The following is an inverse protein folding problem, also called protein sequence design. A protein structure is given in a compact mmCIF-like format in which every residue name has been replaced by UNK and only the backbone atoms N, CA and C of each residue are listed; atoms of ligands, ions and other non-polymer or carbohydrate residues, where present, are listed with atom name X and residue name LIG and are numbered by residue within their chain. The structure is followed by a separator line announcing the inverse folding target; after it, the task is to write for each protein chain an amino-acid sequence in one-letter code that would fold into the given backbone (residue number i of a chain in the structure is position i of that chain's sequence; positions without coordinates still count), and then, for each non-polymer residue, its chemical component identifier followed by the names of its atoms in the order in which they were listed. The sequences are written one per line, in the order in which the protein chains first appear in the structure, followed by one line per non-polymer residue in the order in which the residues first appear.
data_IF_487459708755
#
_entry.id   IF_487459708755
#
_cell.length_a   1.000
_cell.length_b   1.000
_cell.length_c   1.000
_cell.angle_alpha   90.00
_cell.angle_beta   90.00
_cell.angle_gamma   90.00
#
_symmetry.space_group_name_H-M   'P 1'
#
loop_
_entity.id
_entity.type
_entity.pdbx_description
1 polymer ?
#
# COMPACT_ATOMS: atom_id res chain seq x y z
N UNK A 1 -55.16 -63.27 17.89
CA UNK A 1 -54.50 -62.66 16.46
C UNK A 1 -54.84 -61.19 16.45
N UNK A 2 -53.53 -60.12 17.03
CA UNK A 2 -53.19 -58.69 16.48
C UNK A 2 -52.23 -58.66 17.69
N UNK A 3 -50.78 -59.23 17.15
CA UNK A 3 -49.44 -58.59 17.80
C UNK A 3 -48.17 -58.47 16.08
N UNK A 4 -48.98 -58.58 14.84
CA UNK A 4 -47.92 -58.73 14.38
C UNK A 4 -47.54 -57.37 13.28
N UNK A 5 -48.31 -56.35 13.52
CA UNK A 5 -48.43 -55.03 12.72
C UNK A 5 -47.53 -53.90 13.10
N UNK A 6 -46.93 -53.79 14.52
CA UNK A 6 -46.34 -52.70 14.76
C UNK A 6 -44.71 -52.51 14.53
N UNK A 7 -43.87 -53.60 14.51
CA UNK A 7 -42.57 -53.69 13.94
C UNK A 7 -41.97 -53.12 12.89
N UNK A 8 -42.61 -53.08 11.58
CA UNK A 8 -42.09 -52.10 10.44
C UNK A 8 -42.02 -50.84 10.76
N UNK A 9 -42.94 -50.10 11.24
CA UNK A 9 -43.46 -48.19 11.49
C UNK A 9 -42.12 -48.44 12.46
N UNK A 10 -42.16 -48.83 13.11
CA UNK A 10 -40.73 -48.92 14.38
C UNK A 10 -39.16 -48.44 13.71
N UNK A 11 -38.89 -49.64 13.19
CA UNK A 11 -37.70 -49.71 11.94
C UNK A 11 -37.34 -48.88 11.25
N UNK A 12 -38.65 -48.14 10.55
CA UNK A 12 -38.43 -47.30 9.12
C UNK A 12 -38.05 -45.69 10.09
N UNK A 13 -38.58 -45.52 10.95
CA UNK A 13 -38.17 -44.46 12.05
C UNK A 13 -36.98 -44.64 12.69
N UNK A 14 -36.39 -45.76 12.92
CA UNK A 14 -35.07 -45.90 13.51
C UNK A 14 -34.12 -45.75 12.38
N UNK A 15 -34.29 -46.12 11.41
CA UNK A 15 -33.56 -45.74 9.83
C UNK A 15 -33.88 -43.85 9.72
N UNK A 16 -34.78 -43.82 9.48
CA UNK A 16 -34.84 -42.18 9.49
C UNK A 16 -34.22 -40.99 10.40
N UNK A 17 -34.02 -41.89 11.57
CA UNK A 17 -33.14 -41.14 12.97
C UNK A 17 -31.77 -41.41 12.40
N UNK A 18 -31.16 -42.62 12.07
CA UNK A 18 -29.84 -42.59 11.81
C UNK A 18 -29.38 -41.74 10.35
N UNK A 19 -30.48 -42.27 9.34
CA UNK A 19 -29.89 -41.08 7.86
C UNK A 19 -29.93 -39.97 8.53
N UNK A 20 -30.93 -39.30 9.57
CA UNK A 20 -30.84 -37.56 9.99
C UNK A 20 -29.73 -37.69 10.54
N UNK A 21 -29.02 -38.36 11.75
CA UNK A 21 -27.47 -37.98 12.14
C UNK A 21 -26.60 -38.22 11.27
N UNK A 22 -27.09 -39.19 10.59
CA UNK A 22 -25.43 -39.52 9.79
C UNK A 22 -25.23 -38.25 8.48
N UNK A 23 -26.39 -37.59 7.88
CA UNK A 23 -26.72 -36.59 7.30
C UNK A 23 -25.84 -35.17 8.26
N UNK A 24 -26.41 -35.17 9.21
CA UNK A 24 -25.99 -33.37 10.34
C UNK A 24 -24.37 -34.12 10.38
N UNK A 25 -23.97 -34.95 10.80
CA UNK A 25 -22.43 -35.32 10.54
C UNK A 25 -22.07 -35.31 9.74
N UNK A 26 -22.57 -35.33 7.78
CA UNK A 26 -21.42 -34.92 7.12
C UNK A 26 -21.80 -33.99 6.62
N UNK A 27 -22.49 -33.07 7.31
CA UNK A 27 -23.14 -31.34 7.25
C UNK A 27 -21.75 -30.82 7.93
N UNK A 28 -21.51 -31.23 9.45
CA UNK A 28 -20.78 -30.67 10.05
C UNK A 28 -19.18 -31.44 9.66
N UNK A 29 -19.11 -32.32 9.43
CA UNK A 29 -17.51 -32.49 8.56
C UNK A 29 -17.10 -31.29 7.25
N UNK A 30 -18.22 -31.49 6.70
CA UNK A 30 -18.32 -30.55 5.40
C UNK A 30 -17.82 -29.09 5.60
N UNK A 31 -18.68 -28.47 6.77
CA UNK A 31 -18.39 -27.36 7.50
C UNK A 31 -16.78 -26.60 8.15
N UNK A 32 -16.32 -27.84 8.73
CA UNK A 32 -15.19 -28.13 9.41
C UNK A 32 -13.79 -27.88 8.14
N UNK A 33 -14.12 -27.40 7.21
CA UNK A 33 -13.05 -27.40 6.24
C UNK A 33 -12.64 -26.13 6.85
N UNK A 34 -11.41 -25.62 7.52
CA UNK A 34 -10.81 -24.71 7.89
C UNK A 34 -10.48 -24.31 6.48
N UNK A 35 -10.67 -22.81 5.98
CA UNK A 35 -10.25 -22.42 5.19
C UNK A 35 -8.88 -22.17 5.24
N UNK A 36 -7.83 -23.13 5.22
CA UNK A 36 -6.52 -22.69 4.65
C UNK A 36 -5.73 -21.21 4.38
N UNK A 37 -5.48 -20.38 4.92
CA UNK A 37 -5.02 -18.99 4.53
C UNK A 37 -3.51 -19.60 4.09
N UNK A 38 -2.90 -19.68 2.82
CA UNK A 38 -1.36 -20.17 2.37
C UNK A 38 -0.21 -19.07 2.62
N UNK A 39 -0.97 -17.97 2.79
CA UNK A 39 -0.52 -16.70 3.34
C UNK A 39 -0.53 -16.02 4.28
N UNK A 40 0.27 -15.84 5.17
CA UNK A 40 -0.45 -14.49 6.32
C UNK A 40 0.76 -13.72 6.21
N UNK A 41 0.75 -12.29 6.07
CA UNK A 41 1.20 -11.27 6.65
C UNK A 41 1.51 -10.15 7.00
N UNK A 42 1.73 -9.35 8.11
CA UNK A 42 2.05 -8.54 9.06
C UNK A 42 2.92 -7.40 8.97
N UNK A 43 2.75 -6.35 9.50
CA UNK A 43 3.71 -5.02 9.46
C UNK A 43 4.34 -4.91 10.95
N UNK A 44 5.71 -4.67 11.45
CA UNK A 44 5.60 -4.33 12.38
C UNK A 44 5.07 -3.11 13.38
N UNK A 45 4.61 -2.49 12.22
CA UNK A 45 4.00 -1.10 12.55
C UNK A 45 3.14 -0.46 11.54
N UNK A 46 1.67 -0.56 11.68
CA UNK A 46 0.82 -0.06 10.79
C UNK A 46 0.55 1.91 10.96
N UNK A 47 1.46 2.39 11.73
CA UNK A 47 1.35 3.85 11.66
C UNK A 47 2.74 4.27 11.37
N UNK A 48 2.98 4.95 10.12
CA UNK A 48 4.38 6.27 9.97
C UNK A 48 4.19 7.36 10.73
N UNK A 49 4.48 8.30 11.62
CA UNK A 49 4.67 9.10 12.25
C UNK A 49 5.93 10.30 12.12
N UNK A 50 5.01 11.01 11.03
CA UNK A 50 6.40 12.44 10.59
C UNK A 50 5.83 13.20 11.50
N UNK A 51 6.97 13.56 12.38
CA UNK A 51 7.51 14.59 13.28
C UNK A 51 8.24 15.58 12.04
N UNK A 52 8.58 16.56 13.30
CA UNK A 52 9.72 17.84 12.45
C UNK A 52 11.08 16.99 12.30
N UNK A 53 11.53 16.29 13.30
CA UNK A 53 12.71 15.44 13.21
C UNK A 53 12.74 14.19 12.45
N UNK A 54 11.94 14.49 11.58
CA UNK A 54 11.87 12.95 10.91
C UNK A 54 12.64 12.66 9.82
N UNK A 55 13.52 11.67 9.61
CA UNK A 55 15.02 11.52 8.87
C UNK A 55 15.08 10.37 7.82
N UNK A 56 13.52 10.04 8.05
CA UNK A 56 13.27 8.21 7.13
C UNK A 56 12.86 7.04 8.84
N UNK A 57 12.30 5.94 7.89
CA UNK A 57 12.09 4.91 9.24
C UNK A 57 11.85 4.01 8.55
N UNK A 58 12.55 2.60 9.03
CA UNK A 58 12.41 1.47 8.83
C UNK A 58 10.86 0.87 9.40
N UNK A 59 9.99 -0.33 8.69
CA UNK A 59 8.88 -0.62 8.61
C UNK A 59 9.26 -2.52 8.29
N UNK A 60 9.34 -3.28 8.88
CA UNK A 60 9.54 -4.55 8.80
C UNK A 60 8.39 -5.77 8.80
N UNK A 61 8.14 -6.12 7.18
CA UNK A 61 7.31 -7.18 7.06
C UNK A 61 7.60 -8.52 7.13
N UNK A 62 7.01 -9.33 7.87
CA UNK A 62 7.13 -10.37 8.49
C UNK A 62 5.98 -10.95 7.93
N UNK A 63 6.32 -12.47 7.74
CA UNK A 63 4.82 -13.70 7.21
C UNK A 63 4.82 -14.91 7.51
N UNK A 64 4.13 -15.80 7.27
CA UNK A 64 4.46 -17.45 7.24
C UNK A 64 3.86 -17.84 5.85
N UNK A 65 4.05 -18.98 5.28
CA UNK A 65 3.41 -19.80 4.09
C UNK A 65 3.34 -20.68 4.62
N UNK A 66 2.22 -21.19 3.86
CA UNK A 66 2.02 -22.82 4.44
C UNK A 66 2.63 -24.00 4.08
N UNK A 67 3.66 -23.36 3.13
CA UNK A 67 4.77 -24.63 2.63
C UNK A 67 5.62 -23.96 1.70
N UNK A 68 6.19 -24.17 0.99
CA UNK A 68 7.47 -23.63 -0.16
C UNK A 68 6.75 -22.96 -1.17
N UNK A 69 7.54 -21.81 -1.65
CA UNK A 69 7.29 -20.92 -2.73
C UNK A 69 7.74 -19.44 -2.51
N UNK A 70 7.97 -18.67 -3.54
CA UNK A 70 8.38 -17.36 -3.85
C UNK A 70 7.44 -16.10 -3.26
N UNK A 71 8.03 -15.59 -2.84
CA UNK A 71 7.34 -14.39 -2.39
C UNK A 71 8.00 -12.82 -2.93
N UNK A 72 6.37 -12.29 -3.21
CA UNK A 72 6.81 -11.01 -3.72
C UNK A 72 6.21 -9.81 -3.09
N UNK A 73 6.60 -8.93 -2.66
CA UNK A 73 6.02 -7.40 -1.99
C UNK A 73 6.24 -6.60 -3.17
N UNK A 74 4.50 -6.07 -2.83
CA UNK A 74 4.45 -4.54 -3.18
C UNK A 74 4.20 -3.90 -2.90
N UNK A 75 4.83 -2.41 -2.35
CA UNK A 75 4.13 -1.05 -1.68
C UNK A 75 4.06 -0.01 -2.59
N UNK A 76 2.44 0.11 -2.43
CA UNK A 76 1.84 1.19 -2.96
C UNK A 76 1.37 2.12 -1.98
N UNK A 77 2.09 3.36 -2.50
CA UNK A 77 1.19 4.84 -1.90
C UNK A 77 0.51 5.35 -2.82
N UNK A 78 -0.05 6.45 -1.55
CA UNK A 78 -1.84 6.98 -2.87
C UNK A 78 -1.40 7.37 -3.67
N UNK A 79 -1.98 7.40 -4.92
CA UNK A 79 -2.22 7.99 -6.54
C UNK A 79 -2.11 9.22 -6.25
N UNK A 80 -0.87 9.89 -7.02
CA UNK A 80 -1.23 11.65 -7.21
C UNK A 80 -0.96 11.71 -8.79
N UNK A 81 -1.46 13.21 -8.88
CA UNK A 81 -0.99 13.52 -10.32
C UNK A 81 0.43 14.00 -10.31
N UNK A 82 1.17 13.69 -11.69
CA UNK A 82 2.44 14.00 -11.44
C UNK A 82 2.67 14.76 -12.88
N UNK A 83 3.58 15.90 -13.20
CA UNK A 83 3.65 16.94 -14.00
C UNK A 83 5.17 16.77 -14.63
N UNK A 84 5.18 15.88 -15.54
CA UNK A 84 7.11 15.64 -15.89
C UNK A 84 7.14 16.94 -16.99
N UNK A 85 8.53 17.84 -16.94
CA UNK A 85 8.71 18.90 -17.73
C UNK A 85 10.01 18.31 -18.19
N UNK A 86 9.78 18.94 -19.56
CA UNK A 86 11.24 19.00 -20.06
C UNK A 86 12.40 20.07 -20.47
N UNK A 87 13.29 20.18 -20.23
CA UNK A 87 13.98 21.80 -20.16
C UNK A 87 15.06 21.85 -21.54
N UNK A 88 14.68 22.87 -22.33
CA UNK A 88 15.87 22.92 -23.59
C UNK A 88 16.06 24.11 -23.54
N UNK A 89 17.00 24.43 -23.61
CA UNK A 89 17.87 25.76 -24.44
C UNK A 89 16.83 26.32 -25.33
N UNK A 90 16.37 27.84 -25.07
CA UNK A 90 15.67 28.92 -26.00
C UNK A 90 16.92 29.95 -26.63
N UNK A 91 16.89 29.59 -27.68
CA UNK A 91 17.90 30.83 -28.27
C UNK A 91 19.38 30.29 -28.08
N UNK A 92 19.15 29.17 -27.36
CA UNK A 92 21.32 28.61 -26.94
C UNK A 92 21.87 29.08 -25.69
N UNK A 93 20.70 29.79 -25.30
CA UNK A 93 21.09 31.30 -24.07
C UNK A 93 20.41 30.51 -22.58
N UNK A 94 19.21 30.43 -22.70
CA UNK A 94 18.21 30.41 -21.56
C UNK A 94 17.95 28.82 -21.74
N UNK A 95 17.52 28.07 -20.16
CA UNK A 95 17.24 26.77 -20.04
C UNK A 95 15.47 27.29 -20.03
N UNK A 96 14.78 26.76 -20.29
CA UNK A 96 12.86 27.07 -20.47
C UNK A 96 12.54 25.48 -20.47
N UNK A 97 11.26 25.97 -19.58
CA UNK A 97 10.38 24.35 -19.90
C UNK A 97 9.27 24.33 -21.66
N UNK A 98 9.94 23.27 -21.97
CA UNK A 98 9.64 23.40 -23.43
C UNK A 98 7.95 22.34 -23.93
N UNK A 99 8.45 21.86 -22.80
CA UNK A 99 7.25 20.24 -23.18
C UNK A 99 6.82 20.15 -21.50
N UNK A 100 5.51 19.87 -21.60
CA UNK A 100 4.75 18.62 -20.28
C UNK A 100 3.91 17.87 -20.32
N UNK A 101 4.32 16.51 -19.33
CA UNK A 101 3.23 15.89 -19.58
C UNK A 101 2.33 15.70 -18.03
N UNK A 102 1.38 15.16 -18.19
CA UNK A 102 0.52 15.38 -16.80
C UNK A 102 0.04 13.78 -16.58
N UNK A 103 0.42 13.02 -15.70
CA UNK A 103 0.19 11.79 -15.26
C UNK A 103 -0.64 11.80 -14.54
N UNK A 104 -1.66 10.53 -14.65
CA UNK A 104 -2.82 10.36 -13.90
C UNK A 104 -2.37 9.28 -13.01
N UNK A 105 -2.99 8.43 -12.13
CA UNK A 105 -2.87 7.41 -11.55
C UNK A 105 -1.10 7.18 -11.39
N UNK A 106 -0.33 7.97 -10.64
CA UNK A 106 0.84 7.84 -10.73
C UNK A 106 0.93 7.32 -8.90
N UNK A 107 1.67 6.63 -8.61
CA UNK A 107 2.07 6.07 -7.35
C UNK A 107 2.82 7.08 -6.53
N UNK A 108 2.16 7.48 -5.13
CA UNK A 108 3.41 8.85 -4.74
C UNK A 108 4.77 8.00 -4.41
N UNK A 109 4.58 6.81 -3.85
CA UNK A 109 5.90 6.17 -3.64
C UNK A 109 5.82 4.41 -4.33
N UNK A 110 6.76 3.74 -4.68
CA UNK A 110 6.28 2.21 -4.99
C UNK A 110 7.72 1.59 -4.40
N UNK A 111 7.61 0.59 -4.43
CA UNK A 111 8.90 -0.45 -3.71
C UNK A 111 8.18 -1.74 -4.25
N UNK A 112 9.01 -2.52 -4.84
CA UNK A 112 8.91 -3.65 -4.42
C UNK A 112 10.27 -4.67 -4.53
N UNK A 113 9.77 -5.95 -3.88
CA UNK A 113 10.69 -6.90 -3.18
C UNK A 113 10.49 -8.52 -3.90
N UNK A 114 11.37 -9.12 -4.01
CA UNK A 114 10.88 -10.70 -4.04
C UNK A 114 11.97 -11.47 -3.56
N UNK A 115 11.85 -12.87 -3.19
CA UNK A 115 12.40 -14.12 -2.48
C UNK A 115 13.82 -14.44 -3.39
N UNK A 116 13.56 -14.27 -4.69
CA UNK A 116 14.30 -14.96 -5.83
C UNK A 116 14.53 -13.80 -7.02
N UNK A 117 15.27 -13.40 -8.06
CA UNK A 117 15.42 -12.99 -9.37
C UNK A 117 13.93 -13.66 -9.89
N UNK A 118 12.89 -12.22 -10.78
CA UNK A 118 11.82 -12.77 -11.15
C UNK A 118 11.55 -13.49 -12.06
N UNK A 119 13.05 -13.84 -13.37
CA UNK A 119 12.79 -14.26 -14.17
C UNK A 119 12.89 -15.95 -13.96
N UNK A 120 13.13 -16.00 -12.89
CA UNK A 120 13.36 -17.91 -12.36
C UNK A 120 12.05 -18.27 -12.06
N UNK A 121 11.26 -17.39 -11.43
CA UNK A 121 9.62 -18.26 -10.80
C UNK A 121 7.67 -17.35 -11.74
N UNK A 122 8.48 -16.05 -11.77
CA UNK A 122 7.47 -15.43 -12.50
C UNK A 122 7.40 -15.17 -13.84
N UNK A 123 6.57 -15.25 -14.68
CA UNK A 123 6.26 -14.68 -16.01
C UNK A 123 6.08 -13.40 -16.05
N UNK A 124 6.67 -12.74 -17.42
CA UNK A 124 6.29 -11.14 -17.64
C UNK A 124 4.50 -10.82 -18.06
N UNK A 125 3.70 -11.74 -18.20
CA UNK A 125 2.67 -11.90 -18.67
C UNK A 125 1.92 -11.66 -16.97
N UNK A 126 2.18 -12.52 -15.91
CA UNK A 126 1.64 -12.54 -14.38
C UNK A 126 2.31 -10.84 -13.68
N UNK A 127 3.08 -10.79 -13.91
CA UNK A 127 3.74 -9.68 -13.58
C UNK A 127 3.20 -8.19 -14.35
N UNK A 128 2.80 -8.33 -15.49
CA UNK A 128 1.64 -6.92 -15.91
C UNK A 128 0.48 -7.49 -15.79
N UNK A 129 -0.31 -8.73 -15.37
CA UNK A 129 -1.42 -8.86 -14.52
C UNK A 129 -1.60 -7.77 -13.72
N UNK A 130 -0.37 -8.28 -12.17
CA UNK A 130 -0.45 -7.87 -10.73
C UNK A 130 0.11 -6.42 -11.46
N UNK A 131 0.53 -5.85 -12.18
CA UNK A 131 1.42 -4.65 -12.43
C UNK A 131 2.39 -4.84 -11.67
N UNK A 132 3.50 -5.70 -11.47
CA UNK A 132 4.36 -5.62 -10.52
C UNK A 132 5.59 -4.97 -11.58
N UNK A 133 6.47 -4.26 -10.78
CA UNK A 133 7.77 -4.12 -11.70
C UNK A 133 7.50 -1.99 -11.67
N UNK A 134 8.30 -1.69 -12.11
CA UNK A 134 7.72 -0.27 -12.71
C UNK A 134 7.77 -0.06 -14.02
N UNK A 135 7.74 -1.01 -15.22
CA UNK A 135 7.65 -0.97 -16.47
C UNK A 135 6.06 -1.27 -16.56
N UNK A 136 5.55 -1.91 -15.63
CA UNK A 136 4.44 -2.20 -15.55
C UNK A 136 3.10 -1.74 -14.98
N UNK A 137 3.72 -0.51 -14.09
CA UNK A 137 2.73 0.40 -13.84
C UNK A 137 1.61 1.30 -14.78
N UNK A 138 0.81 1.32 -14.53
CA UNK A 138 -0.38 1.96 -15.27
C UNK A 138 -0.25 3.56 -15.07
N UNK A 139 0.78 3.72 -16.07
CA UNK A 139 0.96 5.84 -16.28
C UNK A 139 0.27 6.08 -17.10
N UNK A 140 -0.99 6.69 -17.28
CA UNK A 140 -1.81 7.55 -18.36
C UNK A 140 -1.42 8.89 -18.02
N UNK A 141 -1.52 9.64 -19.19
CA UNK A 141 -1.74 10.67 -19.45
C UNK A 141 -2.56 10.99 -19.10
N UNK A 142 -2.81 12.95 -18.94
CA UNK A 142 -4.41 13.18 -18.20
C UNK A 142 -4.70 13.38 -19.55
N UNK A 143 -6.17 13.20 -19.82
CA UNK A 143 -7.19 13.68 -20.84
C UNK A 143 -6.65 15.27 -21.72
N UNK A 144 -6.90 15.00 -22.74
CA UNK A 144 -6.62 16.11 -23.23
C UNK A 144 -5.06 17.27 -23.10
N UNK A 145 -4.17 16.04 -23.51
CA UNK A 145 -2.67 15.79 -23.56
C UNK A 145 -2.53 16.25 -25.18
N UNK A 146 -1.76 16.75 -25.79
CA UNK A 146 -1.35 16.84 -26.80
C UNK A 146 0.02 16.22 -27.53
N UNK A 147 1.04 15.38 -26.12
CA UNK A 147 1.45 14.72 -26.90
C UNK A 147 1.37 13.81 -27.74
N UNK A 148 2.82 12.83 -28.55
CA UNK A 148 2.54 12.02 -29.04
C UNK A 148 2.69 10.61 -28.45
N UNK A 149 2.07 9.31 -29.23
CA UNK A 149 2.46 8.37 -27.87
C UNK A 149 4.18 7.66 -27.71
N UNK A 150 5.07 8.19 -28.57
CA UNK A 150 6.70 8.22 -28.38
C UNK A 150 7.34 9.03 -26.94
N UNK A 151 6.42 10.31 -27.01
CA UNK A 151 6.50 11.46 -26.34
C UNK A 151 5.76 10.99 -24.64
N UNK A 152 5.25 10.53 -24.84
CA UNK A 152 4.32 10.30 -23.59
C UNK A 152 5.49 8.55 -22.76
N UNK A 153 5.89 8.15 -23.89
CA UNK A 153 7.17 7.22 -23.67
C UNK A 153 8.13 7.68 -22.73
N UNK A 154 8.93 8.58 -23.90
CA UNK A 154 9.73 8.93 -23.05
C UNK A 154 9.63 9.85 -21.73
N UNK A 155 8.47 10.69 -21.61
CA UNK A 155 8.10 11.34 -20.40
C UNK A 155 7.45 10.09 -19.25
N UNK A 156 7.26 8.95 -19.73
CA UNK A 156 6.91 7.95 -18.34
C UNK A 156 8.10 7.56 -17.70
N UNK A 157 9.17 7.12 -18.99
CA UNK A 157 10.67 6.85 -18.51
C UNK A 157 11.76 7.68 -18.05
N UNK A 158 11.29 9.43 -18.28
CA UNK A 158 11.71 10.12 -16.95
C UNK A 158 11.36 10.15 -15.53
N UNK A 159 9.88 9.79 -15.51
CA UNK A 159 8.98 9.92 -14.72
C UNK A 159 9.71 9.01 -13.55
N UNK A 160 9.60 7.98 -13.70
CA UNK A 160 10.54 6.69 -13.15
C UNK A 160 11.38 6.94 -12.62
N UNK A 161 12.71 7.33 -13.95
CA UNK A 161 14.02 7.97 -13.40
C UNK A 161 14.54 9.23 -12.21
N UNK A 162 12.64 9.94 -12.30
CA UNK A 162 13.03 10.68 -11.44
C UNK A 162 12.54 10.72 -10.10
N UNK A 163 11.69 9.98 -10.18
CA UNK A 163 10.75 8.98 -8.50
C UNK A 163 12.16 8.07 -8.26
N UNK A 164 12.66 7.37 -8.89
CA UNK A 164 13.74 6.34 -8.43
C UNK A 164 15.61 7.24 -7.84
N UNK A 165 15.29 8.62 -8.33
CA UNK A 165 16.50 9.28 -8.23
C UNK A 165 16.00 10.08 -6.91
N UNK A 166 14.61 10.17 -6.32
CA UNK A 166 14.37 10.95 -5.35
C UNK A 166 13.55 9.28 -4.27
N UNK A 167 14.36 8.27 -4.56
CA UNK A 167 14.15 7.22 -3.79
C UNK A 167 12.85 6.86 -2.97
N UNK A 168 11.64 6.96 -3.79
CA UNK A 168 10.39 7.16 -4.06
C UNK A 168 9.81 5.60 -4.76
N UNK A 169 10.73 5.26 -6.01
CA UNK A 169 10.82 4.00 -6.54
C UNK A 169 11.74 3.28 -6.14
N UNK A 170 11.38 1.98 -6.26
CA UNK A 170 12.64 0.96 -5.69
C UNK A 170 12.16 -0.39 -5.85
N UNK A 171 12.91 -0.86 -7.28
CA UNK A 171 12.83 -2.07 -7.44
C UNK A 171 14.10 -3.25 -6.90
N UNK A 172 13.39 -3.96 -6.14
CA UNK A 172 14.78 -5.01 -5.32
C UNK A 172 14.32 -6.27 -5.69
N UNK A 173 15.45 -6.86 -6.72
CA UNK A 173 15.15 -8.43 -6.22
C UNK A 173 15.96 -9.06 -5.06
N UNK A 174 15.68 -9.83 -4.35
CA UNK A 174 16.06 -10.61 -3.50
C UNK A 174 16.04 -9.87 -2.08
N UNK A 175 15.02 -8.88 -1.63
CA UNK A 175 15.09 -7.92 -0.87
C UNK A 175 13.88 -9.01 0.37
N UNK A 176 13.47 -9.96 0.05
CA UNK A 176 12.86 -10.79 0.89
C UNK A 176 13.46 -11.70 1.18
N UNK A 177 13.88 -12.17 2.86
CA UNK A 177 14.46 -13.01 3.14
C UNK A 177 13.74 -14.09 3.31
N UNK A 178 13.67 -15.19 3.25
CA UNK A 178 13.25 -16.69 3.47
C UNK A 178 13.83 -17.63 4.92
N UNK A 179 13.13 -17.81 5.53
CA UNK A 179 13.70 -19.10 6.63
C UNK A 179 12.74 -20.32 6.73
N UNK A 180 13.63 -20.93 6.42
CA UNK A 180 13.15 -22.47 6.49
C UNK A 180 12.15 -22.68 5.65
N UNK A 181 12.22 -21.85 4.45
CA UNK A 181 11.30 -21.92 3.26
C UNK A 181 9.43 -21.89 4.05
N UNK A 182 9.41 -21.28 4.90
CA UNK A 182 7.95 -20.81 5.32
C UNK A 182 7.65 -19.37 5.76
N UNK A 183 8.91 -19.11 6.79
CA UNK A 183 8.61 -17.59 7.42
C UNK A 183 9.20 -16.69 6.28
N UNK A 184 8.73 -15.71 6.12
CA UNK A 184 9.81 -14.55 5.31
C UNK A 184 9.71 -13.15 6.03
N UNK A 185 11.02 -12.38 5.64
CA UNK A 185 10.85 -10.94 6.36
C UNK A 185 11.52 -10.21 5.12
N UNK A 186 10.85 -8.49 5.19
CA UNK A 186 11.93 -7.76 4.59
C UNK A 186 11.23 -6.77 5.00
N UNK A 187 12.56 -5.53 5.17
CA UNK A 187 13.02 -4.41 5.86
C UNK A 187 12.38 -3.55 4.45
N UNK A 188 11.10 -2.48 4.94
CA UNK A 188 10.06 -1.72 4.01
C UNK A 188 10.87 -0.19 4.88
N UNK A 189 12.27 0.76 3.92
CA UNK A 189 12.71 1.81 3.97
C UNK A 189 11.92 2.63 3.58
N UNK A 190 11.45 3.53 4.64
CA UNK A 190 10.59 4.62 3.86
C UNK A 190 11.28 6.26 3.92
N UNK A 191 12.09 6.80 2.98
CA UNK A 191 12.56 8.11 3.16
C UNK A 191 11.97 9.32 3.67
N UNK A 192 12.92 10.62 4.16
CA UNK A 192 11.89 11.54 4.66
C UNK A 192 11.64 12.29 3.48
N UNK A 193 11.23 12.46 2.63
CA UNK A 193 10.70 12.44 1.66
C UNK A 193 9.16 11.79 1.05
N UNK A 194 9.49 11.25 2.13
CA UNK A 194 7.80 10.36 1.71
C UNK A 194 6.48 10.24 1.81
N UNK A 195 5.71 10.66 0.86
CA UNK A 195 4.27 11.24 0.81
C UNK A 195 3.35 10.66 1.85
N UNK A 196 2.28 11.48 2.43
CA UNK A 196 1.28 11.56 3.62
C UNK A 196 0.29 10.51 3.14
N UNK A 197 -0.31 9.56 3.36
CA UNK A 197 -1.19 8.72 2.88
C UNK A 197 -1.40 7.89 3.47
N UNK A 198 -2.41 6.54 3.01
CA UNK A 198 -2.64 5.18 2.97
C UNK A 198 -1.84 4.46 1.90
N UNK A 199 -0.95 3.61 2.40
CA UNK A 199 -0.17 2.62 1.07
C UNK A 199 -0.89 1.62 1.75
N UNK A 200 -0.54 0.68 0.14
CA UNK A 200 -1.46 -0.79 0.03
C UNK A 200 0.17 -1.50 0.24
N UNK A 201 0.43 -2.65 1.19
CA UNK A 201 1.55 -3.32 1.64
C UNK A 201 0.78 -4.79 0.52
N UNK A 202 1.15 -4.88 -0.52
CA UNK A 202 0.55 -6.28 -1.06
C UNK A 202 1.81 -7.37 -0.70
N UNK A 203 1.53 -8.59 -0.46
CA UNK A 203 2.04 -9.64 -0.38
C UNK A 203 1.95 -10.94 -1.12
N UNK A 204 2.33 -10.90 -2.62
CA UNK A 204 1.95 -12.10 -3.27
C UNK A 204 3.03 -13.60 -3.03
N UNK A 205 1.85 -14.85 -2.89
CA UNK A 205 3.20 -16.13 -3.06
C UNK A 205 2.53 -16.78 -4.20
N UNK A 206 3.72 -16.92 -4.76
CA UNK A 206 3.77 -17.76 -5.97
C UNK A 206 4.41 -19.07 -6.17
N UNK A 207 3.68 -19.99 -6.51
CA UNK A 207 3.97 -21.53 -7.36
C UNK A 207 3.81 -21.52 -8.38
N UNK A 208 4.70 -22.64 -8.83
CA UNK A 208 4.39 -23.09 -10.31
C UNK A 208 4.47 -21.64 -11.42
N UNK A 209 4.94 -20.48 -10.92
CA UNK A 209 4.36 -19.89 -11.99
C UNK A 209 3.17 -19.16 -11.45
N UNK A 210 2.61 -19.11 -10.40
CA UNK A 210 1.18 -18.50 -10.42
C UNK A 210 1.17 -18.19 -9.12
N UNK A 211 0.27 -16.99 -8.96
CA UNK A 211 -0.22 -16.39 -7.84
C UNK A 211 -1.18 -17.04 -7.13
N UNK A 212 -0.95 -17.59 -6.22
CA UNK A 212 -1.64 -18.78 -5.61
C UNK A 212 -2.41 -18.08 -3.78
N UNK A 213 -2.04 -16.90 -3.87
CA UNK A 213 -2.34 -16.01 -2.84
C UNK A 213 -1.89 -14.50 -2.69
N UNK A 214 -2.38 -13.92 -2.26
CA UNK A 214 -2.10 -12.30 -2.05
C UNK A 214 -2.80 -12.38 -0.82
N UNK A 215 -1.96 -11.42 0.11
CA UNK A 215 -2.33 -10.60 1.32
C UNK A 215 -2.11 -8.85 1.41
N UNK A 216 -3.25 -8.05 1.86
CA UNK A 216 -2.99 -6.90 1.69
C UNK A 216 -2.94 -5.96 3.01
N UNK A 217 -1.90 -5.63 3.39
CA UNK A 217 -2.12 -4.65 4.61
C UNK A 217 -1.83 -3.45 4.39
N UNK A 218 -2.51 -2.38 4.87
CA UNK A 218 -2.41 -0.95 5.46
C UNK A 218 -1.66 -0.68 5.88
N UNK A 219 -0.80 0.75 5.78
CA UNK A 219 -0.14 1.28 6.09
C UNK A 219 -0.39 2.85 6.05
N UNK A 220 -0.46 3.43 7.30
CA UNK A 220 -0.76 5.15 7.33
C UNK A 220 0.46 5.57 7.41
N UNK A 221 0.98 6.61 6.49
CA UNK A 221 1.82 7.31 6.62
C UNK A 221 1.09 8.84 7.35
N UNK A 222 1.38 9.70 8.63
CA UNK A 222 1.36 10.68 8.54
C UNK A 222 1.81 11.55 9.51
N UNK A 223 1.52 13.34 9.55
CA UNK A 223 2.33 14.11 9.94
C UNK A 223 1.34 13.97 11.22
N UNK A 224 2.58 13.86 12.81
CA UNK A 224 1.70 13.73 13.98
C UNK A 224 2.74 15.12 14.77
N UNK A 225 2.36 15.48 15.79
CA UNK A 225 2.31 16.42 16.01
C UNK A 225 1.92 17.72 16.83
N UNK A 226 2.32 18.48 17.73
CA UNK A 226 1.41 19.92 17.72
C UNK A 226 1.74 20.65 16.74
N UNK A 227 2.94 20.99 15.16
CA UNK A 227 2.70 21.42 13.85
C UNK A 227 1.56 21.12 13.54
N UNK A 228 1.48 19.56 13.28
CA UNK A 228 0.26 18.88 12.46
C UNK A 228 -1.64 19.24 12.93
N UNK A 229 -1.37 19.49 14.38
CA UNK A 229 -2.63 19.89 15.36
C UNK A 229 -3.10 21.35 14.92
N UNK A 230 -1.84 22.38 14.94
CA UNK A 230 -2.22 23.48 14.76
C UNK A 230 -2.58 24.10 13.40
N UNK A 231 -1.96 22.72 12.12
CA UNK A 231 -2.29 23.15 10.80
C UNK A 231 -3.61 22.09 10.28
N UNK A 232 -4.22 21.79 11.29
CA UNK A 232 -5.70 21.00 11.43
C UNK A 232 -6.19 21.79 11.94
N UNK A 233 -6.25 22.32 13.23
CA UNK A 233 -6.85 23.54 13.55
C UNK A 233 -6.78 24.72 12.77
N UNK A 234 -6.24 25.43 12.16
CA UNK A 234 -6.13 26.42 11.07
C UNK A 234 -7.16 26.46 9.90
N UNK A 235 -6.89 24.83 9.22
CA UNK A 235 -7.36 24.45 8.38
C UNK A 235 -9.38 24.25 8.38
N UNK A 236 -9.16 23.27 9.50
CA UNK A 236 -10.58 22.93 10.11
C UNK A 236 -11.19 24.38 10.64
N UNK A 237 -11.02 25.25 11.46
CA UNK A 237 -11.51 26.13 11.99
C UNK A 237 -10.62 27.66 11.77
N UNK A 238 -10.43 28.18 10.33
CA UNK A 238 -9.69 29.11 9.92
C UNK A 238 -10.20 30.58 10.44
N UNK A 239 -11.58 30.57 10.71
CA UNK A 239 -12.15 31.90 11.42
C UNK A 239 -10.91 31.51 12.85
N UNK A 240 -11.77 30.96 13.74
CA UNK A 240 -11.37 30.70 15.36
C UNK A 240 -9.47 30.56 15.25
N UNK A 241 -8.90 30.13 14.60
CA UNK A 241 -7.25 30.30 14.33
C UNK A 241 -6.97 31.63 14.00
N UNK A 242 -7.77 32.47 13.35
CA UNK A 242 -7.63 34.37 13.08
C UNK A 242 -7.76 34.73 14.04
N UNK A 243 -8.91 34.80 14.86
CA UNK A 243 -9.45 35.34 15.73
C UNK A 243 -8.09 35.28 17.20
N UNK A 244 -7.95 34.11 17.71
CA UNK A 244 -6.55 33.29 18.28
C UNK A 244 -5.50 34.17 18.00
N UNK A 245 -5.38 34.26 16.53
CA UNK A 245 -3.68 34.62 16.21
C UNK A 245 -4.01 36.35 16.73
N UNK A 246 -5.33 36.97 16.58
CA UNK A 246 -5.46 38.58 16.45
C UNK A 246 -5.46 38.79 18.11
N UNK A 247 -5.90 37.66 18.54
CA UNK A 247 -5.56 37.98 19.94
C UNK A 247 -4.57 37.87 20.63
N UNK A 248 -3.84 37.26 20.21
CA UNK A 248 -2.14 36.75 20.55
C UNK A 248 -1.39 37.83 20.20
N UNK A 249 -1.85 38.52 19.12
CA UNK A 249 -0.86 39.61 18.71
C UNK A 249 -1.06 41.05 19.19
N UNK A 250 -2.18 40.91 19.54
CA UNK A 250 -2.75 42.51 20.84
C UNK A 250 -2.64 42.35 22.37
N UNK A 251 -2.34 41.25 22.97
CA UNK A 251 -1.67 40.87 24.22
C UNK A 251 0.18 40.98 24.57
N UNK A 252 0.74 40.26 22.86
CA UNK A 252 2.15 40.84 23.26
C UNK A 252 2.15 41.77 22.70
N UNK A 253 1.48 42.35 21.85
CA UNK A 253 1.68 43.88 22.13
C UNK A 253 1.47 44.90 22.99
N UNK A 254 0.46 44.30 23.70
CA UNK A 254 0.27 45.48 25.10
C UNK A 254 1.45 45.10 26.06
N UNK A 255 1.64 43.54 26.31
CA UNK A 255 2.53 43.22 27.43
C UNK A 255 4.03 43.78 26.69
N UNK A 256 4.01 44.00 25.33
CA UNK A 256 5.83 44.84 25.29
C UNK A 256 5.48 46.59 25.45
N UNK A 257 4.08 46.55 25.41
CA UNK A 257 3.89 47.83 25.69
C UNK A 257 4.08 48.65 27.28
N UNK A 258 3.74 47.75 27.94
CA UNK A 258 3.86 47.52 29.43
C UNK A 258 5.17 47.48 29.70
N UNK A 259 6.29 46.46 29.04
CA UNK A 259 7.66 46.07 29.33
C UNK A 259 8.59 47.89 29.18
N UNK A 260 8.27 48.20 27.95
CA UNK A 260 9.39 49.33 27.66
C UNK A 260 8.77 50.65 27.59
N UNK A 261 7.64 50.37 28.28
CA UNK A 261 6.91 52.17 28.89
C UNK A 261 7.50 52.58 29.87
N UNK A 262 8.52 51.86 30.96
CA UNK A 262 9.23 52.00 32.39
C UNK A 262 10.81 52.16 31.49
N UNK A 263 11.19 52.69 30.61
CA UNK A 263 12.58 53.19 29.69
C UNK A 263 12.34 54.33 29.30
#
# INVERSE_FOLDING_TARGET
MRAAVRRPLFLARLAGLIAAVVGALWLTLMAARAVEQPLVADLSKHLVAITTGFAGTDVLLFGATDGPGDVVLVVRGPDQPAVVRKKDKVAGLIWANTESVTFTGVPSFYKVASSRAFTDFMAESLRERHRIGTDNLDLRPADGSLATPAEVAAFREALVRLKTEAGLYLEREEGVRMLANRLFRSELYFPSNVPTGTYMVEVYLVRDGEVVSAEVTPLVISKVGIGAEIFHFAYRQSVLYGLAAILLAVAAGWIAGLIFRKT
#
